data_IF_980098180968
#
_entry.id   IF_980098180968
#
_cell.length_a   1.000
_cell.length_b   1.000
_cell.length_c   1.000
_cell.angle_alpha   90.00
_cell.angle_beta   90.00
_cell.angle_gamma   90.00
#
_symmetry.space_group_name_H-M   'P 1'
#
loop_
_entity.id
_entity.type
_entity.pdbx_description
1 polymer ?
#
# COMPACT_ATOMS: atom_id res chain seq x y z
N UNK A 1 9.38 12.16 20.42
CA UNK A 1 8.51 12.53 19.17
C UNK A 1 9.37 11.59 17.91
N UNK A 2 10.27 11.78 17.49
CA UNK A 2 11.36 11.35 16.38
C UNK A 2 10.78 10.11 16.58
N UNK A 3 11.34 9.14 17.56
CA UNK A 3 11.12 7.50 17.58
C UNK A 3 10.31 7.09 16.95
N UNK A 4 8.76 7.73 17.43
CA UNK A 4 7.65 7.23 17.14
C UNK A 4 7.28 7.07 15.69
N UNK A 5 7.73 8.19 14.54
CA UNK A 5 7.46 8.32 13.46
C UNK A 5 8.47 7.65 12.36
N UNK A 6 9.48 6.85 13.33
CA UNK A 6 10.49 5.70 12.57
C UNK A 6 10.27 4.58 12.37
N UNK A 7 9.34 4.35 13.89
CA UNK A 7 8.73 2.68 14.38
C UNK A 7 7.76 2.51 13.17
N UNK A 8 6.48 3.79 13.05
CA UNK A 8 5.11 3.89 12.14
C UNK A 8 6.38 3.70 10.60
N UNK A 9 7.25 4.12 10.10
CA UNK A 9 7.59 4.55 8.83
C UNK A 9 7.90 2.70 8.61
N UNK A 10 8.59 1.87 9.29
CA UNK A 10 9.22 0.55 9.19
C UNK A 10 8.14 0.00 9.10
N UNK A 11 7.20 -0.10 10.35
CA UNK A 11 5.54 -0.92 10.00
C UNK A 11 4.49 -0.59 8.36
N UNK A 12 4.99 0.79 8.46
CA UNK A 12 3.93 0.95 6.70
C UNK A 12 4.92 0.41 5.71
N UNK A 13 6.36 0.48 5.56
CA UNK A 13 7.21 -0.15 4.71
C UNK A 13 7.39 -1.51 5.00
N UNK A 14 6.92 -2.07 5.88
CA UNK A 14 6.66 -3.53 5.94
C UNK A 14 5.26 -4.10 5.49
N UNK A 15 4.30 -3.38 5.92
CA UNK A 15 2.78 -3.69 5.15
C UNK A 15 3.14 -3.77 4.04
N UNK A 16 3.71 -2.35 2.89
CA UNK A 16 2.93 -2.44 1.93
C UNK A 16 4.20 -3.41 1.09
N UNK A 17 5.10 -4.21 1.91
CA UNK A 17 6.01 -4.90 0.74
C UNK A 17 5.42 -6.24 1.29
N UNK A 18 3.89 -6.73 2.36
CA UNK A 18 3.36 -7.91 2.35
C UNK A 18 2.55 -7.60 1.70
N UNK A 19 1.91 -6.96 0.94
CA UNK A 19 0.37 -6.73 0.11
C UNK A 19 1.35 -7.48 -1.54
N UNK A 20 2.62 -6.62 -1.46
CA UNK A 20 2.91 -7.09 -2.99
C UNK A 20 3.40 -8.26 -3.06
N UNK A 21 3.87 -8.71 -1.89
CA UNK A 21 4.34 -10.03 -1.48
C UNK A 21 3.25 -11.26 -1.68
N UNK A 22 1.78 -10.73 -1.46
CA UNK A 22 0.26 -10.98 -1.19
C UNK A 22 0.32 -11.45 -2.44
N UNK A 23 -0.02 -10.62 -3.69
CA UNK A 23 -0.08 -10.89 -4.95
C UNK A 23 1.02 -11.43 -5.29
N UNK A 24 1.98 -11.55 -5.34
CA UNK A 24 2.88 -12.02 -6.07
C UNK A 24 2.69 -13.80 -5.79
N UNK A 25 2.22 -13.92 -4.49
CA UNK A 25 2.34 -15.48 -3.81
C UNK A 25 0.85 -15.79 -4.50
N UNK A 26 -0.02 -15.12 -4.21
CA UNK A 26 -1.30 -15.19 -5.10
C UNK A 26 -1.91 -14.86 -5.90
N UNK A 27 -1.64 -14.98 -7.34
CA UNK A 27 -2.15 -14.05 -8.49
C UNK A 27 -3.81 -14.46 -9.00
N UNK A 28 -4.52 -14.63 -7.79
CA UNK A 28 -6.02 -15.56 -8.20
C UNK A 28 -6.57 -14.59 -6.70
N UNK A 29 -6.17 -13.63 -5.90
CA UNK A 29 -6.54 -12.75 -5.10
C UNK A 29 -7.66 -12.39 -5.77
N UNK A 30 -9.57 -12.26 -5.28
CA UNK A 30 -10.50 -12.10 -5.93
C UNK A 30 -11.66 -10.91 -5.00
N UNK A 31 -10.55 -10.60 -3.79
CA UNK A 31 -11.56 -9.72 -2.63
C UNK A 31 -10.37 -9.26 -2.00
N UNK A 32 -10.84 -7.92 -1.42
CA UNK A 32 -9.88 -7.35 -0.82
C UNK A 32 -10.85 -7.18 0.60
N UNK A 33 -10.56 -6.89 2.03
CA UNK A 33 -11.30 -6.78 3.27
C UNK A 33 -10.97 -6.33 4.40
N UNK A 34 -11.51 -5.58 5.01
CA UNK A 34 -11.01 -4.95 5.88
C UNK A 34 -11.65 -6.03 7.80
N UNK A 35 -10.52 -6.10 8.06
CA UNK A 35 -10.47 -7.55 9.71
C UNK A 35 -10.86 -6.38 10.52
N UNK A 36 -12.03 -6.21 10.98
CA UNK A 36 -12.65 -5.59 12.41
C UNK A 36 -11.17 -6.04 13.57
N UNK A 37 -9.99 -5.18 14.16
CA UNK A 37 -9.13 -5.45 14.78
C UNK A 37 -8.84 -3.87 15.46
N UNK A 38 -8.74 -3.75 16.35
CA UNK A 38 -8.64 -2.43 17.32
C UNK A 38 -7.34 -2.61 17.71
N UNK A 39 -6.87 -3.35 17.96
CA UNK A 39 -5.14 -3.20 18.45
C UNK A 39 -4.27 -4.78 17.89
N UNK A 40 -3.02 -5.00 17.89
CA UNK A 40 -2.10 -5.87 17.01
C UNK A 40 -2.12 -6.90 18.53
N UNK A 41 -2.90 -7.74 18.19
CA UNK A 41 -2.99 -9.27 19.07
C UNK A 41 -1.43 -9.94 19.12
N UNK A 42 -1.08 -9.65 18.33
CA UNK A 42 0.74 -11.17 17.81
C UNK A 42 1.62 -10.33 17.22
N UNK A 43 2.82 -10.48 17.28
CA UNK A 43 4.04 -10.12 16.39
C UNK A 43 3.20 -10.74 15.00
N UNK A 44 2.41 -10.47 14.22
CA UNK A 44 2.32 -11.05 13.02
C UNK A 44 1.53 -9.81 11.82
N UNK A 45 2.32 -10.04 10.64
CA UNK A 45 1.68 -9.12 9.80
C UNK A 45 0.15 -8.63 9.61
N UNK A 46 -0.42 -7.26 9.81
CA UNK A 46 -1.78 -7.47 9.21
C UNK A 46 -2.18 -7.36 8.69
N UNK A 47 -1.63 -7.89 7.44
CA UNK A 47 -2.26 -8.53 6.10
C UNK A 47 -2.44 -10.33 6.06
N UNK A 48 -3.73 -10.75 5.77
CA UNK A 48 -3.90 -11.68 6.04
C UNK A 48 -4.20 -12.53 5.31
N UNK A 49 -3.91 -13.68 4.48
CA UNK A 49 -4.44 -13.67 2.80
C UNK A 49 -5.20 -15.13 3.54
N UNK A 50 -6.07 -15.49 3.32
CA UNK A 50 -7.21 -16.87 3.80
C UNK A 50 -7.39 -17.25 1.57
N UNK A 51 -6.90 -18.24 1.38
CA UNK A 51 -7.89 -18.80 0.11
C UNK A 51 -7.43 -17.65 -0.71
N UNK A 52 -8.04 -17.44 -1.25
CA UNK A 52 -7.93 -15.93 -2.33
C UNK A 52 -8.30 -14.97 -1.81
N UNK A 53 -8.72 -14.30 -0.01
CA UNK A 53 -8.77 -13.49 0.26
C UNK A 53 -8.35 -12.03 0.60
N UNK A 54 -8.02 -11.25 0.74
CA UNK A 54 -6.65 -10.62 1.56
C UNK A 54 -7.52 -9.79 2.22
N UNK A 55 -7.40 -9.88 3.56
CA UNK A 55 -7.45 -8.89 4.65
C UNK A 55 -6.66 -7.67 5.36
N UNK A 56 -6.77 -7.01 5.31
CA UNK A 56 -6.12 -6.18 6.24
C UNK A 56 -6.97 -5.76 8.01
N UNK A 57 -5.78 -6.42 9.03
CA UNK A 57 -6.44 -5.87 10.29
C UNK A 57 -6.89 -4.30 10.73
N UNK A 58 -7.83 -3.65 10.71
CA UNK A 58 -7.99 -2.38 10.94
C UNK A 58 -7.06 -1.47 11.69
N UNK A 59 -6.22 -1.79 13.14
CA UNK A 59 -6.04 -1.52 13.49
C UNK A 59 -4.10 -0.43 13.09
N UNK A 60 -4.09 -1.33 11.47
CA UNK A 60 -2.77 -0.93 10.93
C UNK A 60 -3.49 0.50 10.07
N UNK A 61 -4.73 0.45 9.41
CA UNK A 61 -5.15 1.53 8.91
C UNK A 61 -5.03 2.97 9.33
N UNK A 62 -5.28 2.77 10.32
CA UNK A 62 -4.73 4.31 11.57
C UNK A 62 -3.07 5.04 11.34
N UNK A 63 -2.72 4.30 10.77
CA UNK A 63 -0.90 5.10 10.63
C UNK A 63 -0.38 4.38 9.13
N UNK A 64 -1.02 3.31 8.64
CA UNK A 64 -0.87 2.98 7.26
C UNK A 64 -1.64 4.21 6.11
N UNK A 65 -2.13 4.70 6.57
CA UNK A 65 -3.20 5.58 5.36
C UNK A 65 -2.61 6.73 5.51
N UNK A 66 -2.77 7.40 6.41
CA UNK A 66 -1.62 8.79 6.89
C UNK A 66 -0.52 8.96 5.89
N UNK A 67 -0.01 7.68 6.40
CA UNK A 67 1.70 7.92 5.86
C UNK A 67 1.52 7.40 4.52
N UNK A 68 1.36 6.84 4.34
CA UNK A 68 1.00 6.81 2.72
C UNK A 68 0.49 7.55 1.73
N UNK A 69 -0.32 8.52 2.13
CA UNK A 69 -1.22 9.90 1.85
C UNK A 69 0.21 10.97 1.85
N UNK A 70 0.84 10.80 2.56
CA UNK A 70 2.07 12.22 3.25
C UNK A 70 2.94 11.79 1.94
N UNK A 71 3.38 10.78 1.95
CA UNK A 71 4.53 10.35 1.20
C UNK A 71 4.23 10.91 -0.10
N UNK A 72 3.08 10.55 -0.78
CA UNK A 72 2.49 10.87 -2.28
C UNK A 72 2.52 11.67 -2.90
N UNK A 73 1.78 12.52 -1.57
CA UNK A 73 1.84 14.24 -1.41
C UNK A 73 3.22 14.98 -1.59
N UNK A 74 3.98 14.32 -0.62
CA UNK A 74 5.60 15.44 -0.93
C UNK A 74 6.52 14.62 -1.73
N UNK A 75 5.95 13.49 -2.64
CA UNK A 75 6.35 13.12 -4.24
C UNK A 75 5.89 14.09 -5.06
N UNK A 76 4.57 14.45 -5.31
CA UNK A 76 3.91 15.51 -6.21
C UNK A 76 4.19 16.86 -5.85
N UNK A 77 4.72 17.74 -4.74
CA UNK A 77 4.99 18.41 -4.23
C UNK A 77 6.78 19.08 -4.45
N UNK A 78 7.55 17.73 -4.73
CA UNK A 78 8.91 17.41 -5.38
C UNK A 78 9.41 17.59 -4.30
N UNK A 79 9.31 17.51 -2.43
CA UNK A 79 9.39 17.52 -1.44
C UNK A 79 10.30 16.28 -1.37
N UNK A 80 9.72 15.35 -1.28
CA UNK A 80 10.76 13.97 -1.26
C UNK A 80 10.93 13.01 -2.53
N UNK A 81 11.71 12.42 -3.01
CA UNK A 81 11.72 11.67 -4.25
C UNK A 81 11.55 10.39 -4.12
N UNK A 82 10.64 9.27 -4.69
CA UNK A 82 10.43 8.03 -4.96
C UNK A 82 11.25 7.24 -6.13
N UNK A 83 11.75 6.17 -6.05
CA UNK A 83 11.98 5.63 -6.88
C UNK A 83 10.20 4.99 -7.46
N UNK A 84 10.51 4.39 -9.09
CA UNK A 84 9.40 3.84 -9.97
C UNK A 84 8.73 2.50 -8.99
N UNK A 85 9.56 1.68 -8.20
CA UNK A 85 8.49 0.40 -7.64
C UNK A 85 8.24 0.47 -6.59
N UNK A 86 8.59 1.56 -5.58
CA UNK A 86 8.40 2.70 -4.28
C UNK A 86 6.46 3.27 -4.86
N UNK A 87 6.97 3.82 -6.22
CA UNK A 87 5.51 4.96 -6.54
C UNK A 87 4.41 3.46 -6.80
N UNK A 88 4.64 2.17 -7.53
CA UNK A 88 3.72 1.65 -7.77
C UNK A 88 2.87 0.67 -6.47
N UNK A 89 4.59 0.85 -5.92
CA UNK A 89 4.05 -0.06 -4.11
C UNK A 89 3.02 0.73 -3.82
N UNK A 90 3.25 1.73 -2.74
CA UNK A 90 2.59 2.82 -2.57
C UNK A 90 0.94 3.27 -3.26
N UNK A 91 1.32 3.31 -4.65
CA UNK A 91 -0.23 4.05 -5.12
C UNK A 91 -1.07 2.55 -5.05
N UNK A 92 -0.64 1.87 -5.38
CA UNK A 92 -1.26 0.20 -5.21
C UNK A 92 -1.78 0.10 -3.73
N UNK A 93 -0.51 0.42 -2.95
CA UNK A 93 -1.31 0.07 -1.46
C UNK A 93 -2.82 1.41 -1.13
N UNK A 94 -2.30 2.39 -1.56
CA UNK A 94 -3.24 3.44 -1.23
C UNK A 94 -4.98 3.36 -1.97
N UNK A 95 -4.98 2.83 -3.64
CA UNK A 95 -5.56 2.18 -3.58
C UNK A 95 -6.57 1.18 -3.30
N UNK A 96 -5.97 0.33 -2.73
CA UNK A 96 -6.73 -0.90 -2.21
C UNK A 96 -7.69 -0.28 -1.00
N UNK A 97 -6.84 0.36 -0.31
CA UNK A 97 -7.58 1.13 1.07
C UNK A 97 -8.18 2.50 0.70
N UNK A 98 -8.65 3.60 -0.22
CA UNK A 98 -9.03 4.44 -0.88
C UNK A 98 -9.18 4.46 -2.32
N UNK A 99 -10.11 3.92 -2.61
CA UNK A 99 -10.12 4.04 -4.70
C UNK A 99 -10.53 5.20 -5.23
N UNK A 100 -11.03 5.98 -4.19
CA UNK A 100 -11.41 7.66 -4.98
C UNK A 100 -10.10 8.85 -4.92
N UNK A 101 -9.15 8.29 -4.28
CA UNK A 101 -8.26 8.98 -4.24
C UNK A 101 -7.45 9.09 -5.65
N UNK A 102 -8.29 10.23 -6.32
CA UNK A 102 -7.62 10.47 -7.65
C UNK A 102 -6.35 10.64 -8.21
N UNK A 103 -5.73 11.16 -6.99
CA UNK A 103 -4.21 11.87 -7.27
C UNK A 103 -2.87 10.24 -7.49
N UNK A 104 -3.63 9.14 -6.41
CA UNK A 104 -2.93 8.11 -7.39
C UNK A 104 -3.14 7.15 -8.04
N UNK A 105 -4.34 7.56 -8.86
CA UNK A 105 -4.83 6.73 -10.25
C UNK A 105 -4.19 7.88 -10.99
N UNK A 106 -3.72 9.00 -11.14
CA UNK A 106 -3.18 10.31 -11.87
C UNK A 106 -1.40 9.61 -12.03
N UNK A 107 -0.85 9.24 -10.56
CA UNK A 107 0.42 9.00 -11.12
C UNK A 107 0.68 7.43 -11.54
N UNK A 108 -0.35 6.67 -11.60
CA UNK A 108 -0.57 5.38 -11.92
C UNK A 108 -0.69 5.05 -13.41
N UNK A 109 -1.29 6.40 -14.16
CA UNK A 109 -1.63 6.94 -15.57
C UNK A 109 -0.23 7.63 -15.98
N UNK A 110 0.72 8.34 -15.54
CA UNK A 110 1.80 8.57 -15.88
C UNK A 110 2.92 7.63 -15.68
N UNK A 111 2.98 6.52 -14.89
CA UNK A 111 3.39 5.70 -14.84
C UNK A 111 3.42 4.44 -16.24
N UNK A 112 1.92 4.29 -16.45
CA UNK A 112 1.69 3.78 -17.88
C UNK A 112 2.44 4.52 -18.84
N UNK A 113 1.92 5.83 -18.98
CA UNK A 113 2.48 6.14 -20.29
C UNK A 113 3.79 6.37 -20.35
N UNK A 114 4.57 6.49 -18.72
CA UNK A 114 6.08 6.49 -19.70
C UNK A 114 6.74 5.03 -19.60
N UNK A 115 6.01 3.74 -20.12
CA UNK A 115 5.95 2.67 -20.09
C UNK A 115 6.69 1.83 -19.18
N UNK A 116 6.80 2.00 -18.07
CA UNK A 116 7.25 1.86 -16.38
C UNK A 116 6.10 0.54 -15.64
N UNK A 117 5.07 1.00 -16.20
CA UNK A 117 3.95 0.06 -15.36
C UNK A 117 3.42 -0.45 -16.45
N UNK A 118 2.96 -1.41 -16.59
CA UNK A 118 2.25 -2.23 -17.44
C UNK A 118 0.44 -2.84 -16.89
N UNK A 119 -0.24 -2.06 -18.10
CA UNK A 119 -1.63 -1.94 -17.53
C UNK A 119 -2.03 -3.15 -17.66
N UNK A 120 -1.85 -4.21 -18.11
CA UNK A 120 -2.28 -5.46 -18.16
C UNK A 120 -1.86 -6.48 -17.45
N UNK A 121 -0.54 -6.41 -16.88
CA UNK A 121 0.11 -7.09 -15.89
C UNK A 121 0.14 -6.34 -14.43
N UNK A 122 -0.61 -5.68 -14.52
CA UNK A 122 -1.07 -4.99 -13.25
C UNK A 122 -1.76 -5.75 -12.18
N UNK A 123 -0.78 -6.09 -10.84
CA UNK A 123 -1.24 -6.80 -9.75
C UNK A 123 -1.37 -8.96 -10.31
N UNK A 124 -0.70 -9.02 -11.54
CA UNK A 124 -0.33 -10.33 -12.04
C UNK A 124 0.99 -10.51 -12.55
#
# INVERSE_FOLDING_TARGET
MAKMSEEVAVLVQWVVKDITSAFRRNPHIDEIGLIPCPEARYNRSPIVLVENKLGEESWCAKFLLPYIHNELLLYRTRKQWLNKDELIDITCTLLLLNPDFTMAWNVRKELILSGTLNSIKDLH
#
